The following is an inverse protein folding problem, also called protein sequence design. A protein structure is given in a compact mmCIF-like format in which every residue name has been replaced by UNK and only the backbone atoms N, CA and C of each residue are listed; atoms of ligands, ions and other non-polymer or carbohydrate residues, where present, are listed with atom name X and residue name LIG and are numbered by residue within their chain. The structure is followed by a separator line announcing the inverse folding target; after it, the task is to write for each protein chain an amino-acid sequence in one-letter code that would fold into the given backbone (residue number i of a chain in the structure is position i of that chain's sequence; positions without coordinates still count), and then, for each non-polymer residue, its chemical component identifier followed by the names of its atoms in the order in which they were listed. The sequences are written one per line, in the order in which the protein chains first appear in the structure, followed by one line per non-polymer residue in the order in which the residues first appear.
data_IF_523525401429
#
_entry.id   IF_523525401429
#
_cell.length_a   1.000
_cell.length_b   1.000
_cell.length_c   1.000
_cell.angle_alpha   90.00
_cell.angle_beta   90.00
_cell.angle_gamma   90.00
#
_symmetry.space_group_name_H-M   'P 1'
#
loop_
_entity.id
_entity.type
_entity.pdbx_description
1 polymer ?
#
# COMPACT_ATOMS: atom_id res chain seq x y z
N UNK A 1 9.84 -35.08 17.91
CA UNK A 1 11.22 -34.19 17.80
C UNK A 1 11.19 -32.86 16.58
N UNK A 2 10.47 -33.56 15.69
CA UNK A 2 9.58 -31.93 14.89
C UNK A 2 8.58 -31.00 15.57
N UNK A 3 7.83 -31.84 16.60
CA UNK A 3 7.04 -30.78 17.97
C UNK A 3 7.96 -29.76 18.13
N UNK A 4 9.36 -30.21 19.09
CA UNK A 4 9.89 -29.09 19.41
C UNK A 4 10.73 -28.13 18.77
N UNK A 5 10.70 -28.28 17.57
CA UNK A 5 11.46 -27.27 17.02
C UNK A 5 9.83 -26.24 16.02
N UNK A 6 9.26 -26.68 16.03
CA UNK A 6 7.95 -26.35 15.67
C UNK A 6 7.71 -25.16 17.32
N UNK A 7 7.76 -25.82 18.10
CA UNK A 7 6.90 -24.98 19.61
C UNK A 7 7.89 -24.15 19.85
N UNK A 8 9.48 -24.65 19.52
CA UNK A 8 9.97 -23.38 19.97
C UNK A 8 10.10 -21.70 18.80
N UNK A 9 9.96 -22.77 17.30
CA UNK A 9 9.58 -21.98 16.60
C UNK A 9 8.25 -20.73 16.76
N UNK A 10 7.30 -21.11 17.21
CA UNK A 10 6.08 -20.73 18.19
C UNK A 10 6.18 -19.76 19.37
N UNK A 11 7.07 -20.16 20.19
CA UNK A 11 7.38 -19.30 20.82
C UNK A 11 8.62 -17.97 21.07
N UNK A 12 9.13 -18.19 20.26
CA UNK A 12 9.84 -17.34 19.53
C UNK A 12 9.09 -16.25 18.62
N UNK A 13 8.19 -16.53 18.05
CA UNK A 13 7.09 -16.02 17.24
C UNK A 13 6.40 -14.85 18.46
N UNK A 14 5.78 -15.68 19.37
CA UNK A 14 5.09 -14.56 20.56
C UNK A 14 5.64 -13.97 20.90
N UNK A 15 7.17 -14.27 21.32
CA UNK A 15 8.07 -13.00 22.06
C UNK A 15 8.47 -12.11 21.21
N UNK A 16 8.50 -12.12 19.91
CA UNK A 16 9.04 -11.73 19.61
C UNK A 16 7.72 -10.38 19.11
N UNK A 17 6.85 -10.83 18.68
CA UNK A 17 5.29 -9.86 18.97
C UNK A 17 5.26 -9.47 20.24
N UNK A 18 5.36 -9.56 20.93
CA UNK A 18 5.34 -9.16 22.58
C UNK A 18 6.70 -8.17 22.83
N UNK A 19 7.55 -8.19 22.46
CA UNK A 19 8.77 -7.07 21.86
C UNK A 19 8.36 -6.11 21.03
N UNK A 20 7.36 -6.44 19.83
CA UNK A 20 7.09 -5.00 19.05
C UNK A 20 5.98 -4.69 19.47
N UNK A 21 4.80 -5.23 20.18
CA UNK A 21 3.97 -4.51 21.06
C UNK A 21 4.22 -3.56 22.17
N UNK A 22 5.21 -3.82 22.73
CA UNK A 22 6.06 -3.08 23.91
C UNK A 22 6.94 -2.23 23.72
N UNK A 23 7.09 -2.19 22.20
CA UNK A 23 8.74 -0.99 21.67
C UNK A 23 8.21 0.30 21.19
N UNK A 24 8.36 1.23 21.04
CA UNK A 24 8.63 2.11 20.75
C UNK A 24 9.21 2.39 18.96
N UNK A 25 9.26 0.99 18.58
CA UNK A 25 9.54 0.82 17.26
C UNK A 25 9.11 1.51 16.17
N UNK A 26 9.88 2.30 14.81
CA UNK A 26 8.97 2.83 13.78
C UNK A 26 8.88 1.84 12.69
N UNK A 27 7.56 1.53 12.78
CA UNK A 27 6.95 1.01 11.63
C UNK A 27 6.22 -0.87 12.33
N UNK A 28 6.54 -0.84 14.13
CA UNK A 28 5.94 -1.79 14.46
C UNK A 28 4.56 -2.29 14.22
N UNK A 29 3.60 -1.72 13.90
CA UNK A 29 2.20 -2.28 13.08
C UNK A 29 2.38 -2.40 12.38
N UNK A 30 3.34 -2.41 11.19
CA UNK A 30 3.45 -3.40 9.91
C UNK A 30 4.29 -4.38 9.70
N UNK A 31 5.58 -3.90 10.91
CA UNK A 31 5.95 -5.90 10.92
C UNK A 31 5.02 -6.04 12.12
N UNK A 32 4.36 -6.42 12.88
CA UNK A 32 3.09 -6.86 13.25
C UNK A 32 2.53 -7.57 12.21
N UNK A 33 1.92 -6.94 11.41
CA UNK A 33 1.01 -7.16 10.18
C UNK A 33 1.91 -8.38 9.15
N UNK A 34 3.27 -8.28 9.02
CA UNK A 34 4.35 -9.05 8.65
C UNK A 34 4.31 -10.50 9.51
N UNK A 35 3.95 -10.36 10.62
CA UNK A 35 4.31 -11.67 11.36
C UNK A 35 3.54 -13.18 10.85
N UNK A 36 2.48 -12.80 9.49
CA UNK A 36 1.69 -13.60 9.10
C UNK A 36 2.76 -14.00 8.09
N UNK A 37 3.95 -14.18 7.72
CA UNK A 37 5.23 -14.13 6.88
C UNK A 37 5.59 -15.69 7.38
N UNK A 38 5.84 -15.39 8.82
CA UNK A 38 6.13 -16.63 9.42
C UNK A 38 5.27 -18.05 9.32
N UNK A 39 4.69 -17.97 8.73
CA UNK A 39 3.20 -19.09 8.37
C UNK A 39 3.85 -19.94 7.27
N UNK A 40 5.03 -18.97 6.50
CA UNK A 40 5.68 -19.66 5.20
C UNK A 40 4.52 -19.95 3.94
N UNK A 41 3.29 -19.17 3.88
CA UNK A 41 2.19 -19.64 2.69
C UNK A 41 2.27 -18.72 2.07
N UNK A 42 3.26 -17.62 1.93
CA UNK A 42 2.87 -16.44 1.14
C UNK A 42 3.20 -17.01 -0.23
N UNK A 43 2.66 -16.72 -1.44
CA UNK A 43 2.67 -16.86 -3.09
C UNK A 43 3.73 -16.99 -3.24
N UNK A 44 4.76 -15.87 -2.78
CA UNK A 44 6.25 -15.58 -3.20
C UNK A 44 6.89 -16.66 -2.20
N UNK A 45 6.58 -17.23 -1.07
CA UNK A 45 7.52 -18.33 -0.29
C UNK A 45 7.02 -19.55 -1.10
N UNK A 46 5.77 -19.84 -1.29
CA UNK A 46 5.30 -21.02 -1.99
C UNK A 46 6.09 -21.14 -3.37
N UNK A 47 6.27 -19.56 -4.39
CA UNK A 47 6.73 -19.86 -5.28
C UNK A 47 8.24 -20.37 -5.41
N UNK A 48 9.17 -19.79 -4.81
CA UNK A 48 10.31 -20.05 -4.33
C UNK A 48 10.50 -22.12 -3.98
N UNK A 49 9.61 -22.37 -2.58
CA UNK A 49 9.64 -23.66 -2.53
C UNK A 49 9.23 -24.51 -4.57
N UNK A 50 8.72 -24.16 -4.79
CA UNK A 50 8.11 -24.74 -5.88
C UNK A 50 9.76 -24.46 -7.56
N UNK A 51 9.94 -23.72 -7.07
CA UNK A 51 11.19 -23.57 -8.00
C UNK A 51 12.21 -24.38 -7.89
N UNK A 52 12.88 -24.71 -6.66
CA UNK A 52 13.99 -25.19 -5.90
C UNK A 52 13.22 -26.73 -6.33
N UNK A 53 12.19 -26.99 -6.18
CA UNK A 53 12.06 -28.54 -6.44
C UNK A 53 12.30 -28.84 -8.38
N UNK A 54 11.78 -27.52 -9.12
CA UNK A 54 12.05 -27.97 -10.04
C UNK A 54 13.57 -27.99 -10.57
N UNK A 55 14.03 -27.07 -9.97
CA UNK A 55 15.95 -26.79 -11.08
C UNK A 55 16.71 -27.20 -10.25
N UNK A 56 16.59 -28.58 -9.16
CA UNK A 56 17.53 -29.05 -8.30
C UNK A 56 16.90 -30.29 -8.02
N UNK A 57 17.64 -31.59 -8.03
CA UNK A 57 17.41 -33.07 -8.64
C UNK A 57 17.44 -33.63 -7.14
N UNK A 58 18.69 -33.28 -6.16
CA UNK A 58 18.70 -33.66 -5.27
C UNK A 58 18.53 -32.50 -4.00
N UNK A 59 17.98 -33.23 -2.44
CA UNK A 59 17.74 -32.04 -1.27
C UNK A 59 19.10 -31.42 -0.95
N UNK A 60 20.00 -32.05 -0.92
CA UNK A 60 21.34 -31.08 -0.95
C UNK A 60 21.40 -29.72 -1.54
N UNK A 61 21.62 -29.83 -2.94
CA UNK A 61 21.11 -28.75 -3.80
C UNK A 61 20.45 -27.74 -3.54
N UNK A 62 19.24 -28.58 -3.30
CA UNK A 62 17.76 -27.54 -3.01
C UNK A 62 17.99 -26.47 -1.56
N UNK A 63 18.76 -27.41 -0.56
CA UNK A 63 18.96 -26.80 0.77
C UNK A 63 20.24 -25.49 0.43
N UNK A 64 20.92 -25.63 -0.52
CA UNK A 64 22.16 -24.87 -0.50
C UNK A 64 22.17 -24.05 -1.18
N UNK A 65 21.15 -24.00 -2.56
CA UNK A 65 20.33 -22.60 -3.17
C UNK A 65 19.54 -22.04 -2.56
N UNK A 66 18.38 -22.27 -1.93
CA UNK A 66 17.41 -21.47 -0.35
C UNK A 66 18.45 -21.25 0.71
N UNK A 67 19.75 -21.75 1.30
CA UNK A 67 20.30 -21.22 2.19
C UNK A 67 20.95 -19.94 1.13
N UNK A 68 21.43 -20.23 0.34
CA UNK A 68 22.48 -19.09 -0.38
C UNK A 68 21.85 -17.72 -0.07
N UNK A 69 20.77 -18.02 -1.47
CA UNK A 69 19.87 -16.80 -1.80
C UNK A 69 19.03 -16.10 -0.32
N UNK A 70 18.33 -17.17 0.28
CA UNK A 70 18.04 -15.94 1.41
C UNK A 70 19.05 -15.27 2.21
N UNK A 71 19.98 -15.98 2.57
CA UNK A 71 21.40 -15.33 2.92
C UNK A 71 21.84 -13.92 2.84
N UNK A 72 21.80 -14.25 1.40
CA UNK A 72 22.43 -12.93 0.21
C UNK A 72 21.27 -11.74 0.44
N UNK A 73 19.91 -12.04 0.15
CA UNK A 73 18.65 -11.57 -0.02
C UNK A 73 18.48 -10.51 1.70
N UNK A 74 18.52 -11.35 2.54
CA UNK A 74 18.77 -10.40 3.96
C UNK A 74 19.36 -9.70 4.11
N UNK A 75 20.76 -9.68 3.74
CA UNK A 75 21.81 -8.95 4.06
C UNK A 75 21.55 -7.59 2.77
N UNK A 76 21.06 -8.03 1.76
CA UNK A 76 20.92 -6.32 0.37
C UNK A 76 19.87 -5.74 0.96
N UNK A 77 18.35 -6.53 0.75
CA UNK A 77 17.48 -5.90 1.07
C UNK A 77 17.27 -5.69 2.86
N UNK A 78 17.63 -6.04 3.61
CA UNK A 78 18.21 -5.75 5.16
C UNK A 78 18.81 -4.49 5.23
N UNK A 79 19.36 -4.28 4.80
CA UNK A 79 20.53 -2.79 4.85
C UNK A 79 20.15 -1.71 4.30
N UNK A 80 18.50 -1.79 3.37
CA UNK A 80 18.15 -0.37 3.25
C UNK A 80 17.12 0.44 4.45
N UNK A 81 16.54 -0.75 5.15
CA UNK A 81 15.90 0.12 6.62
C UNK A 81 15.18 -1.36 7.07
N UNK A 82 15.22 -0.78 8.44
CA UNK A 82 14.45 -1.88 9.48
C UNK A 82 13.08 -2.49 9.09
N UNK A 83 12.20 -1.90 8.78
CA UNK A 83 11.22 -2.30 7.61
C UNK A 83 11.71 -3.40 6.63
N UNK A 84 12.25 -3.51 5.74
CA UNK A 84 12.66 -4.54 5.05
C UNK A 84 13.54 -5.15 5.56
N UNK A 85 14.43 -5.19 6.59
CA UNK A 85 15.09 -6.00 7.58
C UNK A 85 13.78 -7.19 7.80
N UNK A 86 13.32 -6.60 8.83
CA UNK A 86 11.99 -7.46 9.43
C UNK A 86 10.86 -7.94 8.34
N UNK A 87 10.82 -7.18 7.25
CA UNK A 87 10.31 -8.33 6.27
C UNK A 87 10.74 -9.48 5.57
N UNK A 88 11.97 -9.18 4.99
CA UNK A 88 12.84 -10.21 4.49
C UNK A 88 13.24 -11.16 5.21
N UNK A 89 13.33 -10.96 6.56
CA UNK A 89 14.16 -11.84 7.46
C UNK A 89 12.47 -13.06 7.92
N UNK A 90 11.59 -12.28 8.23
CA UNK A 90 10.05 -13.06 8.45
C UNK A 90 10.05 -13.91 7.16
N UNK A 91 9.91 -13.31 5.99
CA UNK A 91 9.94 -14.62 4.90
C UNK A 91 10.77 -15.67 4.17
N UNK A 92 12.33 -15.23 4.80
CA UNK A 92 13.07 -16.22 5.59
C UNK A 92 12.91 -17.06 6.60
N UNK A 93 12.45 -16.61 7.32
CA UNK A 93 12.07 -17.38 8.84
C UNK A 93 11.19 -18.44 8.42
N UNK A 94 9.91 -17.93 7.99
CA UNK A 94 8.82 -18.66 7.30
C UNK A 94 9.05 -19.86 6.28
N UNK A 95 9.40 -19.15 5.42
CA UNK A 95 10.19 -20.20 4.48
C UNK A 95 10.83 -21.23 4.51
N UNK A 96 12.08 -21.68 5.63
CA UNK A 96 12.85 -22.56 6.48
C UNK A 96 11.89 -23.37 7.33
N UNK A 97 10.82 -22.56 8.67
CA UNK A 97 10.20 -23.27 9.05
C UNK A 97 9.51 -24.04 8.06
N UNK A 98 8.31 -24.14 6.73
CA UNK A 98 7.80 -24.90 6.10
C UNK A 98 8.71 -25.57 5.53
N UNK A 99 10.07 -25.11 4.94
CA UNK A 99 10.94 -26.19 4.41
C UNK A 99 11.24 -27.23 4.84
N UNK A 100 11.95 -27.25 6.00
CA UNK A 100 12.06 -27.82 7.44
C UNK A 100 10.89 -28.67 7.83
N UNK A 101 9.70 -28.70 7.67
CA UNK A 101 8.45 -29.47 7.69
C UNK A 101 8.36 -30.49 6.61
N UNK A 102 8.41 -29.90 5.53
CA UNK A 102 8.53 -30.92 4.31
C UNK A 102 9.93 -31.94 4.28
N UNK A 103 10.92 -31.31 4.36
CA UNK A 103 11.79 -32.24 4.60
C UNK A 103 11.89 -33.47 5.56
N UNK A 104 10.95 -33.13 6.69
CA UNK A 104 11.28 -34.04 8.12
C UNK A 104 11.06 -35.80 7.63
N UNK A 105 10.22 -35.98 7.09
CA UNK A 105 10.32 -37.41 6.63
C UNK A 105 11.04 -37.75 5.38
N UNK A 106 11.51 -36.78 4.79
CA UNK A 106 12.68 -37.22 3.56
C UNK A 106 14.32 -37.46 3.90
N UNK A 107 14.37 -36.19 4.00
CA UNK A 107 15.44 -35.71 5.04
C UNK A 107 16.03 -34.99 6.38
N UNK A 108 15.81 -35.60 7.39
CA UNK A 108 16.04 -35.16 8.93
C UNK A 108 17.07 -34.20 8.81
N UNK A 109 18.28 -34.62 8.20
CA UNK A 109 19.40 -33.62 8.62
C UNK A 109 18.72 -32.16 7.71
N UNK A 110 18.51 -32.39 6.94
CA UNK A 110 18.04 -30.93 5.81
C UNK A 110 16.81 -30.36 6.53
N UNK A 111 16.24 -31.20 7.00
CA UNK A 111 15.01 -30.74 7.86
C UNK A 111 15.10 -29.94 9.45
N UNK A 112 16.31 -30.51 10.21
CA UNK A 112 16.93 -30.07 11.48
C UNK A 112 17.91 -28.55 10.66
N UNK A 113 18.47 -28.52 10.21
CA UNK A 113 19.22 -27.61 9.18
C UNK A 113 18.45 -26.07 9.03
N UNK A 114 17.10 -26.43 8.06
CA UNK A 114 16.27 -25.44 8.12
C UNK A 114 15.47 -25.18 9.17
N UNK A 115 15.04 -25.70 10.34
CA UNK A 115 14.71 -25.29 11.08
C UNK A 115 15.93 -24.38 12.34
N UNK A 116 16.82 -24.98 12.23
CA UNK A 116 17.97 -24.25 13.10
C UNK A 116 18.12 -22.56 12.18
N UNK A 117 18.34 -22.91 11.05
CA UNK A 117 18.36 -21.62 10.20
C UNK A 117 16.94 -20.63 10.33
N UNK A 118 15.90 -20.71 10.66
CA UNK A 118 14.55 -20.14 10.96
C UNK A 118 14.56 -19.46 12.22
N UNK A 119 14.80 -20.13 13.53
CA UNK A 119 15.45 -20.24 14.24
C UNK A 119 16.32 -19.29 14.83
N UNK A 120 17.33 -19.01 14.04
CA UNK A 120 18.57 -18.08 14.17
C UNK A 120 17.86 -16.95 13.33
N UNK A 121 17.16 -16.59 12.85
CA UNK A 121 16.45 -15.60 11.63
C UNK A 121 15.61 -14.86 13.03
N UNK A 122 14.86 -15.51 13.50
CA UNK A 122 13.79 -15.36 14.31
C UNK A 122 14.53 -14.27 15.39
N UNK A 123 15.67 -15.45 16.12
CA UNK A 123 16.61 -14.62 17.14
C UNK A 123 16.87 -13.55 16.69
N UNK A 124 17.70 -13.39 15.84
CA UNK A 124 18.29 -12.34 15.28
C UNK A 124 16.87 -10.99 15.00
N UNK A 125 15.71 -11.06 14.69
CA UNK A 125 14.95 -10.05 14.71
C UNK A 125 14.13 -9.99 16.07
N UNK A 126 14.18 -11.07 17.22
CA UNK A 126 13.87 -10.79 18.71
C UNK A 126 14.85 -9.58 19.23
N UNK A 127 16.32 -9.65 18.84
CA UNK A 127 17.20 -9.12 19.24
C UNK A 127 17.26 -7.46 18.83
N UNK A 128 17.11 -7.46 17.89
CA UNK A 128 16.69 -6.30 16.91
C UNK A 128 15.62 -5.41 17.12
N UNK A 129 14.77 -6.26 17.67
CA UNK A 129 12.96 -5.67 18.29
C UNK A 129 13.60 -5.07 19.51
N UNK A 130 14.17 -5.77 20.48
CA UNK A 130 14.56 -5.65 22.33
C UNK A 130 15.04 -4.16 22.27
N UNK A 131 16.33 -4.32 21.33
CA UNK A 131 17.70 -2.81 21.43
C UNK A 131 17.13 -1.89 20.52
N UNK A 132 15.88 -2.43 19.54
CA UNK A 132 15.64 -1.04 18.54
C UNK A 132 15.14 0.20 19.01
N UNK A 133 14.65 0.34 20.05
CA UNK A 133 14.00 1.85 20.50
C UNK A 133 15.63 2.23 21.16
N UNK A 134 16.60 1.23 21.06
CA UNK A 134 17.85 2.26 22.02
C UNK A 134 18.94 2.52 20.94
N UNK A 135 18.76 2.45 19.75
CA UNK A 135 19.28 3.06 18.48
C UNK A 135 18.99 4.20 18.17
N UNK A 136 19.23 5.28 18.69
CA UNK A 136 19.37 6.76 18.61
C UNK A 136 19.12 7.18 16.90
N UNK A 137 20.47 6.59 16.47
CA UNK A 137 21.13 7.48 14.72
C UNK A 137 19.66 6.65 13.86
N UNK A 138 19.51 5.42 13.92
CA UNK A 138 18.58 4.76 13.29
C UNK A 138 17.13 5.82 13.02
N UNK A 139 16.55 5.28 14.12
CA UNK A 139 15.06 6.24 14.56
C UNK A 139 15.15 7.37 14.20
N UNK A 140 16.24 8.17 14.12
CA UNK A 140 16.64 10.02 13.84
C UNK A 140 16.62 9.55 12.38
N UNK A 141 17.27 9.07 11.33
CA UNK A 141 17.14 9.04 9.93
C UNK A 141 16.46 8.43 9.56
N UNK A 142 15.62 7.67 9.64
CA UNK A 142 14.30 6.47 9.16
C UNK A 142 13.10 7.64 9.38
N UNK A 143 13.23 8.79 10.32
CA UNK A 143 12.42 9.87 11.31
C UNK A 143 12.21 10.81 9.67
N UNK A 144 13.97 11.15 9.76
CA UNK A 144 13.66 12.39 8.54
C UNK A 144 13.68 11.90 7.24
N UNK A 145 13.84 10.55 6.76
CA UNK A 145 13.42 9.86 5.52
C UNK A 145 11.94 10.16 5.27
N UNK A 146 10.89 9.43 6.77
CA UNK A 146 10.07 10.10 6.38
C UNK A 146 9.10 11.23 6.29
N UNK A 147 9.72 12.32 7.15
CA UNK A 147 9.54 13.64 6.77
C UNK A 147 9.10 14.00 5.43
N UNK A 148 10.61 13.87 5.04
CA UNK A 148 10.96 14.42 3.36
C UNK A 148 9.98 13.33 2.36
N UNK A 149 9.34 12.08 2.54
CA UNK A 149 8.25 11.32 1.63
C UNK A 149 6.73 12.45 2.24
N UNK A 150 6.72 12.22 3.65
CA UNK A 150 5.29 13.34 3.75
C UNK A 150 5.54 14.77 3.25
N UNK A 151 6.62 15.29 2.90
CA UNK A 151 6.93 16.65 2.43
C UNK A 151 6.70 16.54 0.29
N UNK A 152 7.17 15.51 0.23
CA UNK A 152 7.37 15.35 -1.47
C UNK A 152 5.62 14.69 -1.67
N UNK A 153 5.16 13.70 -0.72
CA UNK A 153 3.71 13.63 -1.19
C UNK A 153 2.39 14.65 -1.14
N UNK A 154 2.82 15.46 0.20
CA UNK A 154 2.18 17.03 -0.11
C UNK A 154 2.28 17.70 -1.22
N UNK A 155 3.96 17.84 -1.53
CA UNK A 155 4.13 18.73 -2.73
C UNK A 155 3.02 18.31 -4.00
N UNK A 156 3.92 16.80 -4.04
CA UNK A 156 2.70 15.98 -5.31
C UNK A 156 1.05 16.20 -5.52
N UNK A 157 0.53 16.75 -4.28
CA UNK A 157 -0.93 16.89 -3.64
C UNK A 157 -1.27 17.76 -3.99
N UNK A 158 -0.72 18.89 -3.65
CA UNK A 158 -0.67 20.28 -4.27
C UNK A 158 -0.39 20.69 -5.89
N UNK A 159 0.71 20.14 -6.58
CA UNK A 159 1.14 20.13 -7.75
C UNK A 159 -0.22 19.42 -8.56
N UNK A 160 -0.80 18.27 -8.07
CA UNK A 160 -2.09 17.67 -8.78
C UNK A 160 -3.10 18.95 -8.03
N UNK A 161 -3.48 19.34 -7.57
CA UNK A 161 -4.59 20.34 -7.07
C UNK A 161 -4.70 21.53 -8.38
N UNK A 162 -3.56 22.15 -8.27
CA UNK A 162 -3.18 23.32 -9.75
C UNK A 162 -3.33 22.67 -10.92
N UNK A 163 -2.83 21.49 -11.08
CA UNK A 163 -3.29 20.98 -12.47
C UNK A 163 -5.02 20.72 -13.01
N UNK A 164 -5.58 20.54 -12.15
CA UNK A 164 -7.28 20.60 -11.91
C UNK A 164 -7.81 21.79 -11.69
N UNK A 165 -7.30 22.74 -11.79
CA UNK A 165 -7.61 24.58 -11.62
C UNK A 165 -8.03 24.79 -12.88
N UNK A 166 -7.60 24.73 -14.01
CA UNK A 166 -8.26 25.39 -14.96
C UNK A 166 -9.11 24.56 -15.45
N UNK A 167 -9.22 22.84 -15.46
CA UNK A 167 -10.86 22.19 -15.57
C UNK A 167 -11.77 22.56 -14.92
N UNK A 168 -11.44 22.85 -13.40
CA UNK A 168 -12.47 23.51 -12.77
C UNK A 168 -13.41 24.60 -12.98
N UNK A 169 -12.45 25.88 -13.54
CA UNK A 169 -12.65 27.08 -13.79
C UNK A 169 -13.81 26.67 -15.18
N UNK A 170 -13.17 25.80 -16.13
CA UNK A 170 -14.23 25.51 -17.53
C UNK A 170 -15.12 24.84 -16.93
N UNK A 171 -15.12 24.10 -15.90
CA UNK A 171 -16.61 23.47 -15.61
C UNK A 171 -17.83 24.48 -14.55
N UNK A 172 -17.24 25.15 -14.22
CA UNK A 172 -17.59 26.62 -13.65
C UNK A 172 -18.30 27.90 -14.70
N UNK A 173 -17.42 27.94 -15.76
CA UNK A 173 -17.67 28.47 -17.07
C UNK A 173 -19.05 27.82 -17.66
N UNK A 174 -18.81 27.12 -17.89
CA UNK A 174 -19.86 25.68 -18.77
C UNK A 174 -21.37 26.00 -18.03
N UNK A 175 -21.01 25.73 -16.79
CA UNK A 175 -22.32 25.40 -15.99
C UNK A 175 -22.94 27.07 -16.10
N UNK A 176 -22.52 28.10 -16.18
CA UNK A 176 -23.19 29.82 -16.18
C UNK A 176 -23.31 30.01 -17.91
N UNK A 177 -22.52 29.11 -18.68
CA UNK A 177 -22.81 29.36 -20.00
C UNK A 177 -24.10 28.88 -20.78
N UNK A 178 -24.35 27.79 -20.59
CA UNK A 178 -25.40 26.88 -20.64
C UNK A 178 -27.25 26.63 -19.70
N UNK A 179 -26.74 27.50 -19.20
CA UNK A 179 -27.59 28.18 -18.24
C UNK A 179 -29.06 28.15 -18.64
N UNK A 180 -30.18 27.17 -18.51
CA UNK A 180 -31.35 27.37 -18.68
C UNK A 180 -32.03 28.97 -18.95
N UNK A 181 -32.67 29.40 -19.78
CA UNK A 181 -33.45 31.08 -19.42
C UNK A 181 -34.81 30.37 -18.68
N UNK A 182 -35.16 29.75 -18.60
CA UNK A 182 -36.30 28.69 -18.39
C UNK A 182 -36.08 29.14 -16.50
N UNK A 183 -35.52 29.77 -16.09
CA UNK A 183 -34.77 29.75 -14.47
C UNK A 183 -34.10 28.60 -14.07
N UNK A 184 -33.21 28.18 -14.93
CA UNK A 184 -31.65 27.08 -14.52
C UNK A 184 -31.97 25.89 -14.62
N UNK A 185 -30.86 24.96 -14.00
CA UNK A 185 -31.47 23.70 -14.12
C UNK A 185 -32.06 22.79 -13.30
N UNK A 186 -32.81 21.98 -13.54
CA UNK A 186 -33.96 20.86 -13.21
C UNK A 186 -32.90 20.20 -11.95
N UNK A 187 -31.55 19.96 -12.03
CA UNK A 187 -30.68 19.46 -10.86
C UNK A 187 -29.47 19.23 -11.48
N UNK A 188 -28.51 19.03 -10.57
CA UNK A 188 -26.95 18.92 -10.47
C UNK A 188 -26.86 18.15 -11.42
N UNK A 189 -27.93 16.52 -11.32
CA UNK A 189 -27.22 15.77 -12.17
C UNK A 189 -27.43 16.13 -13.83
N UNK A 190 -28.47 16.71 -14.21
CA UNK A 190 -28.82 17.03 -15.75
C UNK A 190 -27.78 18.59 -15.93
N UNK A 191 -27.32 19.19 -15.13
CA UNK A 191 -26.19 20.03 -15.36
C UNK A 191 -25.09 19.54 -15.30
N UNK A 192 -24.24 18.79 -15.23
CA UNK A 192 -23.37 17.98 -15.13
C UNK A 192 -22.86 17.00 -16.55
N UNK A 193 -24.11 16.71 -16.63
CA UNK A 193 -24.60 15.91 -17.97
C UNK A 193 -24.53 16.55 -19.10
N UNK A 194 -25.05 17.59 -18.74
CA UNK A 194 -25.17 19.30 -20.30
C UNK A 194 -23.78 19.75 -20.63
N UNK A 195 -22.64 19.60 -19.88
CA UNK A 195 -21.44 20.43 -19.91
C UNK A 195 -20.66 19.03 -20.52
N UNK A 196 -20.87 17.89 -20.24
CA UNK A 196 -19.68 16.93 -20.65
C UNK A 196 -19.29 17.19 -21.71
N UNK A 197 -20.20 16.81 -22.80
CA UNK A 197 -18.95 17.00 -24.18
C UNK A 197 -18.17 18.26 -24.20
N UNK A 198 -18.50 19.16 -23.93
CA UNK A 198 -17.72 20.41 -24.09
C UNK A 198 -16.39 20.27 -23.31
N UNK A 199 -16.65 19.83 -21.78
CA UNK A 199 -15.46 19.93 -20.99
C UNK A 199 -14.74 18.44 -21.45
N UNK A 200 -15.14 17.82 -22.01
CA UNK A 200 -14.27 16.25 -22.32
C UNK A 200 -13.30 16.67 -23.53
N UNK A 201 -13.89 17.69 -24.40
CA UNK A 201 -13.08 18.23 -25.43
C UNK A 201 -12.22 19.59 -24.94
N UNK A 202 -12.47 19.77 -24.31
CA UNK A 202 -11.55 20.77 -23.23
C UNK A 202 -10.39 20.38 -22.36
N UNK A 203 -10.60 18.74 -21.76
CA UNK A 203 -9.93 18.37 -21.23
C UNK A 203 -8.87 17.59 -21.97
N UNK A 204 -8.90 17.44 -23.48
CA UNK A 204 -8.66 16.61 -24.65
C UNK A 204 -7.43 17.54 -24.65
N UNK A 205 -7.93 19.14 -24.97
CA UNK A 205 -7.24 19.69 -25.54
C UNK A 205 -6.16 20.08 -24.25
N UNK A 206 -6.69 19.98 -23.13
CA UNK A 206 -5.66 20.61 -21.90
C UNK A 206 -4.55 19.66 -21.95
N UNK A 207 -4.43 18.04 -21.90
CA UNK A 207 -4.00 17.05 -22.04
C UNK A 207 -2.64 17.52 -22.96
N UNK A 208 -2.86 17.63 -24.59
CA UNK A 208 -2.02 17.78 -25.40
C UNK A 208 -1.00 18.49 -25.46
N UNK A 209 -1.55 19.26 -24.33
CA UNK A 209 -0.54 20.90 -23.83
C UNK A 209 0.32 20.00 -22.93
N UNK A 210 -0.46 19.69 -22.07
CA UNK A 210 0.07 19.18 -20.24
C UNK A 210 -0.02 18.40 -20.44
N UNK A 211 0.91 17.10 -20.54
CA UNK A 211 0.97 15.60 -20.49
C UNK A 211 0.67 15.06 -19.54
N UNK A 212 0.88 16.06 -18.02
CA UNK A 212 0.71 15.47 -16.66
C UNK A 212 -0.77 15.70 -16.22
N UNK A 213 -1.65 16.26 -17.00
CA UNK A 213 -3.55 15.80 -16.45
C UNK A 213 -3.77 14.98 -16.46
N UNK A 214 -3.42 13.89 -15.35
CA UNK A 214 -4.26 12.74 -15.16
C UNK A 214 -5.44 12.74 -14.69
N UNK A 215 -6.29 12.88 -15.45
CA UNK A 215 -8.15 13.23 -15.53
C UNK A 215 -8.66 12.06 -16.33
N UNK A 216 -9.72 10.94 -15.88
CA UNK A 216 -10.17 10.60 -17.06
C UNK A 216 -11.21 10.87 -17.41
N UNK A 217 -11.40 10.66 -18.74
CA UNK A 217 -12.26 11.66 -19.98
C UNK A 217 -13.35 10.77 -19.94
N UNK A 218 -13.29 9.35 -19.62
CA UNK A 218 -14.83 8.51 -19.23
C UNK A 218 -15.54 8.61 -18.27
N UNK A 219 -14.83 9.28 -17.17
CA UNK A 219 -15.64 9.40 -15.83
C UNK A 219 -15.71 11.36 -15.53
N UNK A 220 -15.77 11.61 -16.65
CA UNK A 220 -15.48 13.12 -16.37
C UNK A 220 -16.72 13.87 -15.38
N UNK A 221 -17.93 13.39 -15.72
CA UNK A 221 -19.49 13.37 -14.93
C UNK A 221 -19.11 12.92 -13.43
N UNK A 222 -18.68 11.98 -13.31
CA UNK A 222 -18.10 11.69 -12.16
C UNK A 222 -17.31 12.60 -11.09
N UNK A 223 -16.08 12.86 -11.65
CA UNK A 223 -15.35 13.74 -11.50
C UNK A 223 -15.60 15.34 -11.16
N UNK A 224 -16.78 15.63 -11.95
CA UNK A 224 -17.26 16.50 -11.79
C UNK A 224 -18.60 16.39 -10.56
N UNK A 225 -19.01 16.20 -10.37
CA UNK A 225 -20.05 15.60 -8.90
C UNK A 225 -18.85 15.38 -7.79
N UNK A 226 -17.68 14.80 -7.84
CA UNK A 226 -16.99 14.66 -7.01
C UNK A 226 -16.97 16.11 -6.47
N UNK A 227 -16.11 17.14 -7.34
CA UNK A 227 -15.62 18.55 -7.07
C UNK A 227 -16.82 18.96 -6.58
N UNK A 228 -18.23 18.91 -6.70
CA UNK A 228 -19.33 19.76 -5.91
C UNK A 228 -19.48 19.45 -4.66
N UNK A 229 -19.28 18.10 -4.52
CA UNK A 229 -18.97 18.07 -2.95
C UNK A 229 -17.68 18.48 -2.38
N UNK A 230 -16.56 18.81 -2.92
CA UNK A 230 -15.43 19.03 -2.44
C UNK A 230 -14.64 20.45 -2.74
N UNK A 231 -15.37 21.04 -3.45
CA UNK A 231 -14.74 22.02 -3.90
C UNK A 231 -15.78 23.46 -4.23
N UNK A 232 -15.39 24.23 -3.16
CA UNK A 232 -16.35 25.64 -2.82
C UNK A 232 -16.74 25.85 -4.01
N UNK A 233 -15.57 26.37 -5.22
CA UNK A 233 -16.28 26.80 -6.05
C UNK A 233 -17.13 26.46 -7.25
N UNK A 234 -16.90 25.35 -7.29
CA UNK A 234 -17.59 24.49 -8.29
C UNK A 234 -19.18 24.02 -7.59
N UNK A 235 -19.45 23.94 -6.22
CA UNK A 235 -20.29 23.93 -5.50
C UNK A 235 -20.96 25.18 -5.50
N UNK A 236 -20.64 25.98 -5.59
CA UNK A 236 -21.20 27.60 -5.51
C UNK A 236 -22.25 27.60 -7.08
N UNK A 237 -21.14 27.86 -8.01
CA UNK A 237 -21.71 27.51 -9.14
C UNK A 237 -23.05 26.84 -9.20
N UNK A 238 -23.04 25.86 -8.78
CA UNK A 238 -24.04 24.34 -9.12
C UNK A 238 -25.44 24.93 -7.84
N UNK A 239 -25.06 25.93 -7.46
CA UNK A 239 -26.17 26.16 -6.50
C UNK A 239 -26.69 27.80 -6.59
N UNK A 240 -26.01 28.33 -7.60
CA UNK A 240 -26.40 29.15 -8.54
C UNK A 240 -26.95 28.68 -9.87
N UNK A 241 -26.53 28.40 -10.69
CA UNK A 241 -27.70 27.81 -11.29
C UNK A 241 -28.28 26.39 -11.93
N UNK A 242 -28.92 26.37 -10.54
CA UNK A 242 -29.68 24.82 -10.58
C UNK A 242 -30.73 25.59 -9.49
N UNK A 243 -31.90 25.25 -9.97
CA UNK A 243 -33.64 25.36 -9.21
C UNK A 243 -33.39 25.28 -8.05
N UNK A 244 -33.13 26.17 -7.15
CA UNK A 244 -33.27 26.24 -5.63
C UNK A 244 -35.05 25.54 -5.39
N UNK A 245 -35.30 24.48 -4.34
CA UNK A 245 -36.17 23.63 -4.10
C UNK A 245 -36.75 24.42 -3.29
N UNK A 246 -37.26 25.37 -3.21
CA UNK A 246 -38.09 25.95 -2.44
C UNK A 246 -38.64 24.94 -1.34
N UNK A 247 -38.63 25.53 -0.24
CA UNK A 247 -39.00 24.71 0.70
C UNK A 247 -40.37 25.20 1.73
N UNK A 248 -40.94 25.26 0.48
CA UNK A 248 -43.04 25.25 1.37
C UNK A 248 -43.85 25.10 0.36
N UNK A 249 -44.27 24.18 -0.46
CA UNK A 249 -45.26 24.19 -0.63
C UNK A 249 -46.23 22.87 -0.68
N UNK A 250 -46.64 22.92 0.30
CA UNK A 250 -47.83 21.35 0.69
C UNK A 250 -48.53 21.32 -0.37
N UNK A 251 -48.69 19.98 -1.31
CA UNK A 251 -49.46 19.92 -2.34
C UNK A 251 -50.77 19.60 -1.48
N UNK A 252 -51.83 20.26 -1.79
CA UNK A 252 -53.15 20.46 -1.39
C UNK A 252 -53.95 20.84 -2.35
N UNK A 253 -54.43 19.77 -2.77
CA UNK A 253 -55.96 19.35 -3.67
C UNK A 253 -56.01 17.95 -4.29
#
# INVERSE_FOLDING_TARGET
MLDVFCSDFEGKRDRLRTCLEGSGFLYRHSILKSLSLLDGTNESQEFELLQVKIYYRDDIQRWEHLRTKWTVMSVIEGSQSLKYFFKTNLMAAGLFQRYGRDMWDINQTIAIKSFLRASTILGECIGIAGYGPLLPSELASEKEKMAKKKQSARKGGVSKAELYLPVKEETIRLLHQYVPTDGGWKNKTVAAKAIEADLVAFVQNLKSQNKNLDLNEEDITTVVKRWERNDERVKAAFEDTVKQKIPGMNDSD
#
